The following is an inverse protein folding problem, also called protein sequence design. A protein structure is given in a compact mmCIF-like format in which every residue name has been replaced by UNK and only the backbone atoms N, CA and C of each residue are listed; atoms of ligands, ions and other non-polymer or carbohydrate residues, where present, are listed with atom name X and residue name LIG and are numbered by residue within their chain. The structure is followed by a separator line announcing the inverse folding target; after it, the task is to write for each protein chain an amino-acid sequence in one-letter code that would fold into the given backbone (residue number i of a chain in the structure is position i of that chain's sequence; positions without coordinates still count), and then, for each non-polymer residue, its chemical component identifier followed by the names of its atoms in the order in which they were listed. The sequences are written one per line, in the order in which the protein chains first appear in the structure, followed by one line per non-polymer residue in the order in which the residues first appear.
data_IF_122908510551
#
_entry.id   IF_122908510551
#
_cell.length_a   1.000
_cell.length_b   1.000
_cell.length_c   1.000
_cell.angle_alpha   90.00
_cell.angle_beta   90.00
_cell.angle_gamma   90.00
#
_symmetry.space_group_name_H-M   'P 1'
#
loop_
_entity.id
_entity.type
_entity.pdbx_description
1 polymer ?
#
# COMPACT_ATOMS: atom_id res chain seq x y z
N UNK A 1 24.88 -22.86 -12.63
CA UNK A 1 23.55 -22.79 -13.15
C UNK A 1 22.54 -23.16 -11.82
N UNK A 2 22.19 -22.30 -11.48
CA UNK A 2 21.59 -23.04 -9.76
C UNK A 2 19.63 -23.18 -10.89
N UNK A 3 19.80 -24.33 -10.37
CA UNK A 3 18.16 -24.63 -11.15
C UNK A 3 17.44 -24.03 -9.72
N UNK A 4 16.72 -23.26 -10.35
CA UNK A 4 15.00 -23.75 -9.10
C UNK A 4 14.63 -24.47 -8.56
N UNK A 5 14.61 -25.19 -7.59
CA UNK A 5 14.19 -25.95 -6.92
C UNK A 5 12.61 -25.81 -6.64
N UNK A 6 11.49 -25.91 -6.97
CA UNK A 6 10.23 -25.53 -7.08
C UNK A 6 10.00 -26.83 -5.77
N UNK A 7 10.21 -26.57 -4.79
CA UNK A 7 10.19 -27.56 -3.41
C UNK A 7 8.39 -27.27 -3.01
N UNK A 8 7.52 -28.32 -3.84
CA UNK A 8 5.86 -28.35 -3.38
C UNK A 8 6.03 -28.43 -1.58
N UNK A 9 4.68 -27.98 -1.30
CA UNK A 9 4.68 -27.73 0.13
C UNK A 9 4.55 -29.17 0.94
N UNK A 10 4.29 -30.04 -0.10
CA UNK A 10 3.27 -31.18 0.32
C UNK A 10 4.10 -32.54 0.91
N UNK A 11 6.03 -32.11 0.92
CA UNK A 11 6.81 -33.12 1.42
C UNK A 11 8.21 -32.59 1.80
N UNK A 12 7.82 -31.84 3.39
CA UNK A 12 8.94 -31.30 4.03
C UNK A 12 9.71 -33.08 4.40
N UNK A 13 9.68 -33.80 4.22
CA UNK A 13 10.53 -34.93 4.96
C UNK A 13 11.59 -35.51 3.55
N UNK A 14 11.28 -34.88 2.51
CA UNK A 14 12.45 -34.97 1.26
C UNK A 14 13.36 -33.90 0.78
N UNK A 15 13.12 -32.61 1.81
CA UNK A 15 13.62 -31.63 1.28
C UNK A 15 14.72 -31.80 2.62
N UNK A 16 14.73 -32.57 3.73
CA UNK A 16 15.35 -32.76 4.78
C UNK A 16 16.57 -33.60 4.45
N UNK A 17 16.28 -34.42 3.30
CA UNK A 17 17.05 -35.70 2.84
C UNK A 17 18.11 -35.18 2.13
N UNK A 18 17.71 -33.96 1.20
CA UNK A 18 18.86 -33.68 -0.13
C UNK A 18 19.72 -32.57 0.34
N UNK A 19 19.09 -31.95 1.58
CA UNK A 19 20.22 -30.44 1.69
C UNK A 19 21.03 -30.92 3.49
N UNK A 20 20.50 -31.59 4.26
CA UNK A 20 21.18 -31.81 5.32
C UNK A 20 21.22 -31.00 6.58
N UNK A 21 20.56 -30.30 6.31
CA UNK A 21 20.45 -28.93 7.37
C UNK A 21 18.52 -29.13 7.85
N UNK A 22 18.64 -28.28 9.09
CA UNK A 22 17.06 -28.27 9.33
C UNK A 22 16.42 -26.99 8.39
N UNK A 23 16.04 -26.88 7.49
CA UNK A 23 15.11 -26.21 6.84
C UNK A 23 13.92 -25.37 7.72
N UNK A 24 14.28 -24.34 7.98
CA UNK A 24 13.11 -23.30 8.44
C UNK A 24 11.94 -22.96 7.53
N UNK A 25 10.84 -23.99 7.68
CA UNK A 25 9.78 -22.94 6.83
C UNK A 25 9.41 -22.14 7.80
N UNK A 26 9.78 -20.82 7.05
CA UNK A 26 9.24 -19.62 7.45
C UNK A 26 7.68 -19.46 6.97
N UNK A 27 7.14 -19.14 8.13
CA UNK A 27 5.56 -19.06 7.08
C UNK A 27 5.98 -17.47 6.70
N UNK A 28 5.53 -17.15 5.79
CA UNK A 28 5.42 -15.98 4.93
C UNK A 28 4.48 -14.83 5.56
N UNK A 29 3.23 -15.43 6.15
CA UNK A 29 2.68 -14.32 6.95
C UNK A 29 3.44 -13.46 8.10
N UNK A 30 3.86 -14.60 8.62
CA UNK A 30 4.59 -14.33 10.18
C UNK A 30 5.39 -12.80 9.86
N UNK A 31 6.00 -12.44 8.66
CA UNK A 31 6.50 -11.68 8.35
C UNK A 31 5.99 -10.50 8.06
N UNK A 32 4.76 -10.21 7.92
CA UNK A 32 3.96 -9.16 8.06
C UNK A 32 2.97 -8.49 8.76
N UNK A 33 3.15 -9.61 9.97
CA UNK A 33 1.84 -8.96 11.55
C UNK A 33 2.54 -7.93 11.74
N UNK A 34 3.72 -7.25 11.33
CA UNK A 34 4.73 -6.33 11.86
C UNK A 34 4.60 -5.03 10.90
N UNK A 35 4.11 -5.01 10.04
CA UNK A 35 3.97 -4.21 9.38
C UNK A 35 3.10 -2.47 10.05
N UNK A 36 4.21 -1.35 10.34
CA UNK A 36 3.67 -0.33 11.41
C UNK A 36 3.04 0.63 10.02
N UNK A 37 1.88 1.05 10.49
CA UNK A 37 1.06 1.78 9.74
C UNK A 37 0.69 3.07 11.25
N UNK A 38 0.78 4.51 10.20
CA UNK A 38 0.16 5.39 10.45
C UNK A 38 -1.35 5.51 10.35
N UNK A 39 -2.46 5.94 11.44
CA UNK A 39 -3.80 6.17 11.10
C UNK A 39 -4.25 4.64 12.22
N UNK A 40 -6.07 5.25 11.67
CA UNK A 40 -6.86 3.89 12.54
C UNK A 40 -7.18 2.76 11.66
N UNK A 41 -7.34 3.30 10.27
CA UNK A 41 -7.90 2.17 9.36
C UNK A 41 -9.51 2.44 9.53
N UNK A 42 -10.34 3.02 10.03
CA UNK A 42 -11.62 3.37 10.57
C UNK A 42 -12.54 2.64 8.89
N UNK A 43 -12.04 3.72 8.23
CA UNK A 43 -12.73 3.73 6.73
C UNK A 43 -12.28 2.90 5.95
N UNK A 44 -10.97 1.66 6.26
CA UNK A 44 -10.40 0.69 5.26
C UNK A 44 -9.39 1.39 4.21
N UNK A 45 -9.19 2.77 3.92
CA UNK A 45 -8.31 3.48 3.41
C UNK A 45 -7.40 3.36 3.38
N UNK A 46 -6.28 2.76 2.36
CA UNK A 46 -4.78 2.28 2.73
C UNK A 46 -4.06 3.43 1.55
N UNK A 47 -2.98 4.28 2.29
CA UNK A 47 -1.81 4.80 1.73
C UNK A 47 -0.77 4.38 2.11
N UNK A 48 -0.33 4.39 0.71
CA UNK A 48 1.09 3.89 0.28
C UNK A 48 1.85 4.77 -0.15
N UNK A 49 3.33 5.27 0.27
CA UNK A 49 4.18 5.77 0.16
C UNK A 49 5.73 5.29 -0.15
N UNK A 50 6.48 5.58 -1.08
CA UNK A 50 7.68 5.16 -1.10
C UNK A 50 8.83 6.28 -0.22
N UNK A 51 9.12 6.43 0.69
CA UNK A 51 10.03 7.02 0.85
C UNK A 51 11.66 6.09 1.57
N UNK A 52 12.32 6.39 1.51
CA UNK A 52 13.97 5.50 1.29
C UNK A 52 14.08 5.84 2.83
N UNK A 53 13.21 6.58 3.87
CA UNK A 53 13.88 6.95 5.43
C UNK A 53 13.32 6.47 6.22
N UNK A 54 13.09 6.38 7.51
CA UNK A 54 12.51 5.96 8.88
C UNK A 54 11.14 6.44 8.92
N UNK A 55 10.56 7.61 8.01
CA UNK A 55 9.16 8.44 8.46
C UNK A 55 8.54 7.62 7.40
N UNK A 56 7.44 7.76 7.96
CA UNK A 56 6.24 6.95 6.86
C UNK A 56 6.01 8.40 5.92
N UNK A 57 5.92 9.41 6.44
CA UNK A 57 5.50 11.02 5.84
C UNK A 57 6.40 11.81 6.15
N UNK A 58 7.43 12.88 5.57
CA UNK A 58 7.88 13.59 6.09
C UNK A 58 7.13 15.02 6.59
N UNK A 59 7.42 15.55 7.44
CA UNK A 59 7.01 16.30 8.31
C UNK A 59 6.73 17.46 7.44
N UNK A 60 7.35 18.20 5.95
CA UNK A 60 7.04 19.17 5.32
C UNK A 60 5.82 18.60 4.16
N UNK A 61 5.56 17.36 3.72
CA UNK A 61 4.60 16.62 3.03
C UNK A 61 3.00 16.59 3.68
N UNK A 62 3.67 16.11 5.21
CA UNK A 62 2.38 15.92 6.07
C UNK A 62 0.97 17.34 6.21
N UNK A 63 1.34 18.54 6.81
CA UNK A 63 0.57 19.28 6.24
C UNK A 63 -0.51 19.11 4.99
N UNK A 64 0.26 19.07 3.44
CA UNK A 64 -0.85 18.94 2.41
C UNK A 64 -1.01 17.53 2.84
N UNK A 65 -0.94 16.50 2.96
CA UNK A 65 -1.73 15.50 3.03
C UNK A 65 -2.70 15.29 3.98
N UNK A 66 -2.36 15.99 5.14
CA UNK A 66 -3.81 15.94 5.74
C UNK A 66 -4.85 16.84 5.67
N UNK A 67 -4.41 17.82 4.75
CA UNK A 67 -5.78 18.62 3.96
C UNK A 67 -6.47 18.16 3.28
N UNK A 68 -5.63 17.25 2.33
CA UNK A 68 -6.27 16.35 0.95
C UNK A 68 -7.15 15.11 1.92
N UNK A 69 -6.68 14.45 2.67
CA UNK A 69 -7.43 13.60 3.26
C UNK A 69 -8.79 14.03 4.01
N UNK A 70 -8.46 15.30 5.04
CA UNK A 70 -9.51 15.54 5.81
C UNK A 70 -10.80 16.33 4.81
N UNK A 71 -10.66 16.55 3.40
CA UNK A 71 -11.43 17.26 2.80
C UNK A 71 -12.29 16.21 2.16
N UNK A 72 -11.91 14.99 2.42
CA UNK A 72 -12.66 13.65 2.16
C UNK A 72 -14.26 13.79 3.18
N UNK A 73 -14.99 14.01 2.20
CA UNK A 73 -16.30 13.89 3.21
C UNK A 73 -17.44 13.85 2.15
N UNK A 74 -18.29 12.84 2.18
CA UNK A 74 -19.93 12.53 1.65
C UNK A 74 -20.53 12.09 2.48
N UNK A 75 -22.13 12.10 1.94
CA UNK A 75 -23.00 11.79 3.02
C UNK A 75 -22.76 10.47 3.87
N UNK A 76 -21.71 9.91 3.68
CA UNK A 76 -21.71 8.47 4.74
C UNK A 76 -20.80 8.80 5.12
N UNK A 77 -19.92 9.38 5.57
CA UNK A 77 -18.74 9.77 6.57
C UNK A 77 -17.93 11.31 6.50
N UNK A 78 -16.28 11.50 7.15
CA UNK A 78 -16.10 12.60 6.84
C UNK A 78 -14.62 11.92 7.81
N UNK A 79 -13.80 12.49 6.39
CA UNK A 79 -12.43 11.58 6.85
C UNK A 79 -11.61 12.57 7.93
N UNK A 80 -10.83 11.74 8.77
CA UNK A 80 -10.22 12.04 10.03
C UNK A 80 -8.87 11.32 10.20
N UNK A 81 -8.24 11.46 11.20
CA UNK A 81 -6.89 10.70 11.23
C UNK A 81 -6.66 9.37 11.82
N UNK A 82 -7.95 8.93 12.13
CA UNK A 82 -8.73 7.08 12.54
C UNK A 82 -8.92 6.51 11.18
N UNK A 83 -9.72 7.68 9.98
CA UNK A 83 -10.22 6.85 9.12
C UNK A 83 -9.61 6.15 7.52
N UNK A 84 -8.24 6.72 8.01
CA UNK A 84 -6.55 5.96 7.10
C UNK A 84 -5.78 5.01 7.87
N UNK A 85 -4.90 4.11 7.11
CA UNK A 85 -4.10 3.73 7.69
C UNK A 85 -2.82 4.37 6.14
N UNK A 86 -1.79 4.52 6.65
CA UNK A 86 -0.47 5.20 5.80
C UNK A 86 0.58 4.08 6.12
N UNK A 87 1.69 3.71 4.43
CA UNK A 87 2.69 2.67 4.75
C UNK A 87 3.87 3.08 4.55
N UNK A 88 4.78 2.80 4.87
CA UNK A 88 5.91 3.08 3.41
C UNK A 88 6.36 1.53 3.30
N UNK A 89 6.15 1.84 1.66
CA UNK A 89 6.48 0.26 1.87
C UNK A 89 8.16 -0.03 1.23
N UNK A 90 9.13 1.39 1.23
CA UNK A 90 10.30 0.62 1.13
C UNK A 90 11.07 0.43 2.69
N UNK A 91 10.26 0.11 3.56
CA UNK A 91 10.83 -0.32 4.75
C UNK A 91 10.23 -1.89 4.60
N UNK A 92 9.49 -2.42 3.67
CA UNK A 92 9.11 -4.09 3.69
C UNK A 92 9.54 -4.53 2.33
N UNK A 93 10.35 -5.35 2.06
CA UNK A 93 10.78 -6.19 1.99
C UNK A 93 10.07 -7.12 1.23
N UNK A 94 9.48 -7.67 -0.30
CA UNK A 94 8.73 -8.45 -0.93
C UNK A 94 6.95 -8.66 0.19
N UNK A 95 6.91 -7.60 0.57
CA UNK A 95 5.66 -7.26 0.39
C UNK A 95 4.21 -7.37 -0.43
N UNK A 96 3.72 -8.12 -0.71
CA UNK A 96 3.04 -8.42 -1.90
C UNK A 96 1.58 -7.66 -1.40
N UNK A 97 0.29 -7.61 -2.82
CA UNK A 97 -0.75 -6.41 -2.41
C UNK A 97 -1.77 -7.97 -1.33
N UNK A 98 -1.40 -9.39 -1.59
CA UNK A 98 -2.74 -10.41 -0.71
C UNK A 98 -1.95 -10.29 0.68
N UNK A 99 -0.69 -9.61 0.86
CA UNK A 99 -0.73 -9.39 2.86
C UNK A 99 -1.20 -8.03 3.24
N UNK A 100 -1.19 -7.09 2.09
CA UNK A 100 -1.84 -5.34 2.66
C UNK A 100 -3.20 -5.89 2.46
N UNK A 101 -3.72 -6.48 1.69
CA UNK A 101 -5.23 -6.75 1.92
C UNK A 101 -5.79 -7.55 2.93
N UNK A 102 -4.88 -9.07 3.73
CA UNK A 102 -5.15 -9.17 4.73
C UNK A 102 -5.24 -8.21 6.10
N UNK A 103 -4.06 -7.58 5.98
CA UNK A 103 -3.99 -6.76 7.13
C UNK A 103 -4.76 -5.50 7.67
N UNK A 104 -5.06 -5.16 6.04
CA UNK A 104 -5.86 -3.74 6.00
C UNK A 104 -7.38 -3.27 5.71
N UNK A 105 -7.34 -5.18 4.91
CA UNK A 105 -8.93 -5.04 3.93
C UNK A 105 -9.50 -4.03 3.51
N UNK A 106 -8.56 -3.36 2.70
CA UNK A 106 -8.89 -1.71 1.83
C UNK A 106 -10.06 -2.00 0.66
N UNK A 107 -10.46 -0.58 1.12
CA UNK A 107 -11.92 -0.67 0.17
C UNK A 107 -10.94 0.69 -1.16
N UNK A 108 -10.56 1.61 -0.51
CA UNK A 108 -9.76 2.25 -0.83
C UNK A 108 -8.28 2.15 -1.09
N UNK A 109 -7.62 2.34 -1.67
CA UNK A 109 -6.01 2.64 -1.91
C UNK A 109 -5.30 3.60 -2.45
N UNK A 110 -4.57 4.75 -2.13
CA UNK A 110 -3.76 5.23 -3.08
C UNK A 110 -2.45 4.97 -2.79
N UNK A 111 -1.46 4.51 -4.26
CA UNK A 111 0.02 4.53 -4.24
C UNK A 111 0.43 6.14 -4.42
N UNK A 112 1.43 6.75 -3.21
CA UNK A 112 1.63 7.97 -3.41
C UNK A 112 3.19 7.78 -4.29
N UNK A 113 3.19 8.27 -5.45
CA UNK A 113 4.99 8.06 -6.02
C UNK A 113 5.51 6.49 -5.88
N UNK A 114 4.40 5.62 -5.09
CA UNK A 114 4.89 4.21 -4.66
C UNK A 114 4.84 3.36 -6.33
N UNK A 115 5.41 3.05 -6.61
CA UNK A 115 4.77 1.80 -8.24
C UNK A 115 3.98 0.30 -7.37
N UNK A 116 2.64 0.69 -7.76
CA UNK A 116 2.06 -0.63 -7.48
C UNK A 116 2.41 -2.06 -7.86
N UNK A 117 3.47 -1.69 -8.77
CA UNK A 117 3.96 -3.13 -9.79
C UNK A 117 5.11 -3.77 -8.51
N UNK A 118 5.59 -3.02 -7.78
CA UNK A 118 6.13 -4.00 -6.42
C UNK A 118 5.61 -4.77 -5.51
N UNK A 119 4.10 -4.64 -5.39
CA UNK A 119 3.29 -5.13 -4.77
C UNK A 119 2.49 -6.41 -5.39
N UNK A 120 2.55 -6.12 -6.94
CA UNK A 120 1.89 -7.02 -8.09
C UNK A 120 0.70 -6.27 -8.48
N UNK A 121 0.70 -5.43 -8.44
CA UNK A 121 -0.51 -4.80 -8.79
C UNK A 121 -0.37 -3.57 -10.32
N UNK A 122 -0.87 -4.29 -11.42
CA UNK A 122 -0.62 -3.49 -13.03
C UNK A 122 -1.54 -2.04 -12.72
N UNK A 123 -1.08 -0.81 -12.42
CA UNK A 123 -1.69 0.19 -12.22
C UNK A 123 -0.96 1.58 -12.91
N UNK A 124 -1.87 2.43 -13.81
CA UNK A 124 -0.71 3.42 -14.72
C UNK A 124 -0.85 4.38 -13.67
N UNK A 125 0.53 5.35 -14.14
CA UNK A 125 0.29 6.84 -13.37
C UNK A 125 -0.95 7.56 -13.87
N UNK A 126 -1.42 8.16 -12.53
CA UNK A 126 -2.47 8.73 -13.22
C UNK A 126 -3.60 8.39 -13.40
N UNK A 127 -3.83 6.87 -13.11
CA UNK A 127 -4.77 6.11 -13.69
C UNK A 127 -5.53 5.41 -12.37
N UNK A 128 -6.54 4.51 -12.50
CA UNK A 128 -7.06 3.73 -11.75
C UNK A 128 -7.22 2.04 -11.86
N UNK A 129 -6.72 1.42 -10.57
CA UNK A 129 -7.34 -0.24 -10.65
C UNK A 129 -8.53 -0.78 -9.82
N UNK A 130 -8.83 -1.63 -10.19
CA UNK A 130 -9.91 -2.37 -9.24
C UNK A 130 -8.92 -4.02 -9.28
N UNK A 131 -8.65 -3.57 -7.96
CA UNK A 131 -8.25 -4.99 -7.11
C UNK A 131 -9.30 -6.07 -6.47
N UNK A 132 -9.46 -6.80 -6.62
CA UNK A 132 -10.84 -7.17 -5.52
C UNK A 132 -12.05 -6.33 -5.99
N UNK A 133 -12.39 -6.28 -4.47
CA UNK A 133 -13.40 -4.90 -3.88
C UNK A 133 -12.38 -3.21 -3.33
N UNK A 134 -11.18 -3.57 -3.47
CA UNK A 134 -10.40 -2.38 -3.44
C UNK A 134 -10.29 -1.40 -4.82
N UNK A 135 -10.42 -0.13 -4.73
CA UNK A 135 -10.68 0.78 -5.37
C UNK A 135 -9.16 1.42 -5.70
N UNK A 136 -8.18 1.45 -6.48
CA UNK A 136 -6.90 1.43 -6.52
C UNK A 136 -6.68 2.82 -7.47
N UNK A 137 -5.73 3.75 -7.06
CA UNK A 137 -5.29 5.27 -7.69
C UNK A 137 -3.80 4.85 -7.31
N UNK A 138 -3.23 5.44 -8.77
CA UNK A 138 -1.79 5.34 -8.64
C UNK A 138 -1.25 6.86 -8.95
N UNK A 139 -0.59 8.14 -8.50
CA UNK A 139 -0.40 8.74 -8.16
C UNK A 139 1.24 9.56 -8.60
N UNK A 140 2.02 10.77 -8.19
CA UNK A 140 3.26 10.91 -7.95
C UNK A 140 3.28 11.26 -6.35
N UNK A 141 4.41 11.54 -6.09
CA UNK A 141 4.79 11.62 -4.17
C UNK A 141 4.17 12.63 -4.19
N UNK A 142 3.43 12.67 -2.63
CA UNK A 142 3.02 13.83 -2.10
C UNK A 142 3.61 15.20 -2.30
N UNK A 143 5.26 15.13 -2.64
CA UNK A 143 6.05 15.74 -2.68
C UNK A 143 5.53 16.82 -3.88
N UNK A 144 5.85 15.99 -4.80
CA UNK A 144 5.57 16.61 -5.74
C UNK A 144 4.23 17.08 -6.48
N UNK A 145 3.27 16.88 -6.00
CA UNK A 145 1.76 17.17 -5.94
C UNK A 145 1.88 18.28 -5.29
N UNK A 146 2.22 18.72 -3.83
CA UNK A 146 2.26 19.74 -3.50
C UNK A 146 3.04 21.10 -4.10
N UNK A 147 4.17 20.57 -5.23
CA UNK A 147 4.47 22.20 -5.56
C UNK A 147 3.49 22.46 -6.81
N UNK A 148 2.93 21.24 -7.27
CA UNK A 148 2.17 21.99 -8.72
C UNK A 148 0.75 21.98 -8.87
N UNK A 149 0.30 23.03 -9.17
CA UNK A 149 -0.82 23.33 -9.35
C UNK A 149 -1.92 22.03 -9.77
N UNK A 150 -1.46 22.01 -11.29
CA UNK A 150 -2.26 21.20 -12.26
C UNK A 150 -2.18 19.84 -11.39
N UNK A 151 -1.32 19.50 -11.02
CA UNK A 151 -1.35 17.52 -10.22
C UNK A 151 -2.47 18.20 -9.19
N UNK A 152 -2.77 19.02 -8.67
CA UNK A 152 -3.42 19.24 -7.25
C UNK A 152 -5.15 18.71 -8.31
N UNK A 153 -4.58 20.02 -8.99
CA UNK A 153 -6.56 19.70 -9.56
C UNK A 153 -6.91 18.33 -10.42
N UNK A 154 -5.77 18.04 -10.98
CA UNK A 154 -6.15 16.33 -11.50
C UNK A 154 -5.98 15.18 -10.39
N UNK A 155 -5.86 15.48 -8.95
CA UNK A 155 -5.62 14.63 -7.95
C UNK A 155 -7.23 15.26 -7.33
N UNK A 156 -7.46 15.97 -7.26
CA UNK A 156 -8.94 15.83 -6.46
C UNK A 156 -9.82 15.75 -7.22
N UNK A 157 -9.65 16.04 -8.56
CA UNK A 157 -10.50 15.23 -9.87
C UNK A 157 -11.02 13.48 -9.45
N UNK A 158 -9.54 13.14 -9.55
CA UNK A 158 -9.33 11.61 -9.62
C UNK A 158 -10.17 10.92 -7.88
N UNK A 159 -9.96 11.67 -6.46
CA UNK A 159 -10.73 11.12 -5.26
C UNK A 159 -12.03 11.50 -5.64
N UNK A 160 -12.06 12.84 -5.91
CA UNK A 160 -13.80 13.32 -6.24
C UNK A 160 -14.29 11.73 -6.55
N UNK A 161 -13.96 11.11 -7.88
CA UNK A 161 -14.28 10.22 -8.22
C UNK A 161 -14.23 9.14 -7.68
N UNK A 162 -12.91 8.62 -7.20
CA UNK A 162 -12.97 7.66 -6.37
C UNK A 162 -14.07 7.09 -5.02
N UNK A 163 -14.44 8.60 -4.16
CA UNK A 163 -15.35 8.69 -3.15
C UNK A 163 -16.42 8.88 -3.35
N UNK A 164 -16.63 8.71 -4.63
CA UNK A 164 -18.15 9.68 -5.37
C UNK A 164 -18.69 11.03 -4.21
N UNK A 165 -17.70 11.90 -4.33
CA UNK A 165 -17.81 13.28 -3.85
C UNK A 165 -18.52 13.93 -4.98
N UNK A 166 -19.30 14.52 -4.59
CA UNK A 166 -20.17 15.52 -5.33
C UNK A 166 -19.75 17.05 -5.26
#
# INVERSE_FOLDING_TARGET
MYQNLIISENNPEQVNMLMGEELYLVDETLWFEEIKSEGGNKFRFLNIVDHGNEHIIPESERDFFFRIITSIKNDKFTMDADGFSMINISQYRGVKWKNLDHLFSPVYCIFWGADPEKVGIHCKLWGGALQGNCRILYVDSIKEISENQEKKKQLWGLVKRMFQIQ
#
